data_IF_014247933611
#
_entry.id   IF_014247933611
#
_cell.length_a   1.000
_cell.length_b   1.000
_cell.length_c   1.000
_cell.angle_alpha   90.00
_cell.angle_beta   90.00
_cell.angle_gamma   90.00
#
_symmetry.space_group_name_H-M   'P 1'
#
loop_
_entity.id
_entity.type
_entity.pdbx_description
1 polymer ?
#
# COMPACT_ATOMS: atom_id res chain seq x y z
N UNK A 1 27.27 -10.84 8.75
CA UNK A 1 28.09 -11.01 7.81
C UNK A 1 28.97 -9.87 7.13
N UNK A 2 30.44 -9.99 6.51
CA UNK A 2 31.24 -9.01 6.13
C UNK A 2 31.09 -7.94 5.15
N UNK A 3 31.36 -6.59 5.57
CA UNK A 3 30.70 -5.27 5.07
C UNK A 3 31.24 -5.61 3.74
N UNK A 4 30.03 -5.06 2.65
CA UNK A 4 30.47 -4.97 1.04
C UNK A 4 30.39 -6.19 0.37
N UNK A 5 29.70 -7.08 1.16
CA UNK A 5 30.10 -8.33 0.91
C UNK A 5 28.68 -8.70 -0.56
N UNK A 6 27.86 -7.84 -0.20
CA UNK A 6 26.67 -7.94 -1.46
C UNK A 6 26.85 -6.84 -2.43
N UNK A 7 26.70 -6.65 -3.98
CA UNK A 7 26.79 -5.67 -4.40
C UNK A 7 25.57 -4.28 -4.81
N UNK A 8 25.05 -4.44 -3.41
CA UNK A 8 23.53 -3.62 -3.15
C UNK A 8 23.68 -3.12 -1.55
N UNK A 9 23.79 -2.09 -1.30
CA UNK A 9 23.95 -1.80 0.11
C UNK A 9 22.96 -1.75 0.93
N UNK A 10 21.88 -1.51 0.44
CA UNK A 10 20.42 -1.89 0.75
C UNK A 10 19.83 -2.98 1.28
N UNK A 11 20.17 -4.05 0.52
CA UNK A 11 19.93 -5.47 0.53
C UNK A 11 20.82 -6.00 1.77
N UNK A 12 21.98 -5.81 1.61
CA UNK A 12 23.32 -5.97 2.79
C UNK A 12 22.64 -5.12 3.85
N UNK A 13 22.33 -4.10 4.19
CA UNK A 13 21.20 -3.76 5.73
C UNK A 13 20.21 -4.26 6.13
N UNK A 14 19.67 -4.76 5.03
CA UNK A 14 18.20 -5.37 5.28
C UNK A 14 18.54 -6.91 5.89
N UNK A 15 19.70 -7.62 4.99
CA UNK A 15 20.17 -9.02 5.63
C UNK A 15 20.78 -8.65 7.13
N UNK A 16 21.74 -7.84 6.66
CA UNK A 16 22.29 -7.38 8.57
C UNK A 16 21.42 -7.70 9.89
N UNK A 17 19.98 -6.71 9.27
CA UNK A 17 18.99 -6.62 10.41
C UNK A 17 18.05 -7.92 10.77
N UNK A 18 18.31 -8.47 9.67
CA UNK A 18 17.21 -10.07 9.88
C UNK A 18 18.59 -11.15 10.50
N UNK A 19 19.62 -10.92 10.46
CA UNK A 19 20.49 -11.60 10.93
C UNK A 19 20.45 -11.42 12.50
N UNK A 20 20.47 -10.08 13.05
CA UNK A 20 20.72 -9.53 14.05
C UNK A 20 19.32 -9.93 14.92
N UNK A 21 18.29 -9.86 14.28
CA UNK A 21 16.79 -10.49 15.07
C UNK A 21 16.99 -11.67 15.07
N UNK A 22 17.52 -12.67 14.16
CA UNK A 22 17.75 -14.59 14.48
C UNK A 22 18.31 -14.57 15.47
N UNK A 23 19.75 -13.74 15.28
CA UNK A 23 20.58 -14.25 16.39
C UNK A 23 19.89 -13.77 17.77
N UNK A 24 19.49 -13.31 17.80
CA UNK A 24 18.29 -12.64 19.31
C UNK A 24 17.28 -13.75 19.67
N UNK A 25 16.63 -14.32 18.91
CA UNK A 25 15.76 -15.66 18.82
C UNK A 25 16.74 -16.77 19.11
N UNK A 26 17.54 -16.68 18.72
CA UNK A 26 18.30 -18.24 19.21
C UNK A 26 19.11 -18.24 19.76
N UNK A 27 19.42 -16.79 20.69
CA UNK A 27 20.63 -16.98 21.67
C UNK A 27 20.57 -17.96 22.70
N UNK A 28 21.56 -18.70 23.28
CA UNK A 28 20.84 -20.13 24.41
C UNK A 28 20.84 -19.04 25.90
N UNK A 29 20.81 -18.08 26.45
CA UNK A 29 20.87 -17.74 27.45
C UNK A 29 19.24 -17.19 27.72
N UNK A 30 18.90 -16.27 26.27
CA UNK A 30 17.97 -15.62 26.57
C UNK A 30 16.62 -15.67 25.27
N UNK A 31 17.29 -16.47 24.69
CA UNK A 31 16.59 -16.67 22.71
C UNK A 31 15.16 -17.62 23.20
N UNK A 32 14.69 -17.53 22.15
CA UNK A 32 12.98 -17.92 21.83
C UNK A 32 13.00 -19.37 21.17
N UNK A 33 14.86 -20.13 21.08
CA UNK A 33 14.76 -21.30 20.33
C UNK A 33 15.70 -21.67 21.05
N UNK A 34 15.97 -23.00 22.55
CA UNK A 34 16.64 -23.34 22.81
C UNK A 34 17.65 -24.18 21.84
N UNK A 35 19.00 -24.23 22.06
CA UNK A 35 20.09 -25.23 22.04
C UNK A 35 19.53 -26.47 20.61
N UNK A 36 18.54 -26.95 22.11
CA UNK A 36 18.17 -28.75 21.82
C UNK A 36 17.30 -28.52 20.68
N UNK A 37 16.42 -27.81 20.42
CA UNK A 37 15.36 -27.15 19.68
C UNK A 37 16.17 -27.13 18.39
N UNK A 38 16.80 -26.73 18.36
CA UNK A 38 17.95 -26.26 17.29
C UNK A 38 18.38 -27.42 16.14
N UNK A 39 19.35 -28.30 17.32
CA UNK A 39 20.10 -29.37 17.43
C UNK A 39 18.68 -30.63 16.63
N UNK A 40 17.54 -30.79 16.96
CA UNK A 40 16.96 -31.71 16.79
C UNK A 40 15.62 -31.53 15.46
N UNK A 41 16.05 -29.84 14.83
CA UNK A 41 15.30 -29.50 13.76
C UNK A 41 13.85 -29.03 14.49
N UNK A 42 13.18 -28.87 15.15
CA UNK A 42 12.04 -28.62 15.72
C UNK A 42 11.41 -27.35 15.56
N UNK A 43 12.20 -26.48 14.73
CA UNK A 43 11.42 -25.41 14.32
C UNK A 43 11.87 -25.25 13.35
N UNK A 44 10.86 -23.98 12.33
CA UNK A 44 10.97 -23.61 11.32
C UNK A 44 11.39 -22.30 11.03
N UNK A 45 11.49 -21.07 9.91
CA UNK A 45 12.17 -20.08 10.03
C UNK A 45 11.15 -19.80 8.23
N UNK A 46 10.29 -18.41 8.25
CA UNK A 46 9.38 -18.64 7.21
C UNK A 46 9.37 -17.18 6.72
N UNK A 47 10.13 -17.19 5.59
CA UNK A 47 10.35 -15.83 5.13
C UNK A 47 9.41 -15.39 4.08
N UNK A 48 8.83 -13.73 4.85
CA UNK A 48 7.84 -13.20 3.48
C UNK A 48 8.44 -12.55 2.29
N UNK A 49 7.75 -12.12 1.68
CA UNK A 49 8.39 -11.12 0.60
C UNK A 49 7.78 -10.41 0.48
N UNK A 50 8.40 -9.37 1.43
CA UNK A 50 8.05 -8.21 1.82
C UNK A 50 8.45 -7.24 -0.02
N UNK A 51 7.73 -6.53 -0.52
CA UNK A 51 7.89 -5.68 -1.82
C UNK A 51 7.82 -4.56 -1.39
N UNK A 52 8.06 -3.73 0.07
CA UNK A 52 7.99 -2.45 0.63
C UNK A 52 9.23 -1.89 1.44
N UNK A 53 10.13 -2.55 0.73
CA UNK A 53 11.87 -2.59 1.71
C UNK A 53 12.61 -1.34 2.01
N UNK A 54 11.86 0.01 1.12
CA UNK A 54 13.17 1.12 1.16
C UNK A 54 12.41 2.46 1.31
N UNK A 55 12.20 2.56 2.87
CA UNK A 55 11.69 3.71 2.99
C UNK A 55 12.91 4.20 4.23
N UNK A 56 13.72 5.60 3.64
CA UNK A 56 14.07 6.16 4.86
C UNK A 56 13.11 6.76 6.04
N UNK A 57 13.87 7.01 7.29
CA UNK A 57 13.36 8.12 8.07
C UNK A 57 12.58 8.96 7.83
N UNK A 58 13.03 9.78 6.81
CA UNK A 58 12.06 10.83 6.78
C UNK A 58 10.96 10.40 5.82
N UNK A 59 10.86 9.47 4.96
CA UNK A 59 9.86 9.13 4.44
C UNK A 59 9.11 8.31 5.05
N UNK A 60 9.33 7.46 6.23
CA UNK A 60 8.80 7.24 7.36
C UNK A 60 7.88 8.29 8.44
N UNK A 61 7.87 9.22 8.33
CA UNK A 61 7.73 10.62 9.03
C UNK A 61 6.73 11.11 8.30
N UNK A 62 6.93 10.83 6.50
CA UNK A 62 5.69 11.95 5.36
C UNK A 62 4.95 10.78 5.56
N UNK A 63 4.94 9.38 5.73
CA UNK A 63 4.28 8.49 5.63
C UNK A 63 3.03 8.15 6.98
N UNK A 64 3.44 8.83 7.91
CA UNK A 64 2.79 8.58 9.41
C UNK A 64 2.31 10.06 9.03
N UNK A 65 2.84 11.07 9.18
CA UNK A 65 2.12 12.48 8.27
C UNK A 65 0.98 12.59 7.81
N UNK A 66 1.19 11.59 6.96
CA UNK A 66 -0.37 11.21 5.79
C UNK A 66 -1.32 10.41 6.35
N UNK A 67 -0.91 9.15 6.91
CA UNK A 67 -1.76 8.51 6.85
C UNK A 67 -2.91 9.46 8.01
N UNK A 68 -1.70 9.93 9.34
CA UNK A 68 -2.78 10.83 10.25
C UNK A 68 -3.99 12.31 9.16
N UNK A 69 -3.58 12.84 8.49
CA UNK A 69 -4.21 13.97 7.75
C UNK A 69 -5.20 12.80 6.97
N UNK A 70 -5.25 11.74 6.21
CA UNK A 70 -5.93 10.42 5.37
C UNK A 70 -7.07 10.28 6.50
N UNK A 71 -6.42 10.27 7.72
CA UNK A 71 -7.89 9.53 8.31
C UNK A 71 -8.49 10.55 9.05
N UNK A 72 -8.03 11.80 9.18
CA UNK A 72 -8.92 13.29 10.15
C UNK A 72 -9.65 13.34 8.46
N UNK A 73 -9.09 13.35 7.24
CA UNK A 73 -9.89 13.65 6.28
C UNK A 73 -11.26 12.67 5.73
N UNK A 74 -10.93 11.43 6.14
CA UNK A 74 -11.93 10.33 5.74
C UNK A 74 -13.42 10.71 6.92
N UNK A 75 -12.65 11.21 8.20
CA UNK A 75 -13.67 10.96 9.72
C UNK A 75 -14.68 12.18 9.37
N UNK A 76 -14.19 13.32 8.69
CA UNK A 76 -14.64 14.54 8.40
C UNK A 76 -15.91 14.29 7.22
N UNK A 77 -15.38 13.48 6.13
CA UNK A 77 -15.82 12.98 5.12
C UNK A 77 -17.24 12.15 5.60
N UNK A 78 -16.89 10.81 6.42
CA UNK A 78 -17.91 10.15 7.08
C UNK A 78 -19.01 11.03 7.70
N UNK A 79 -18.56 12.14 8.84
CA UNK A 79 -19.65 12.79 9.13
C UNK A 79 -20.59 13.43 7.94
N UNK A 80 -19.75 14.67 7.07
CA UNK A 80 -20.47 14.85 5.70
C UNK A 80 -21.56 13.96 4.90
N UNK A 81 -21.16 12.88 4.66
CA UNK A 81 -21.98 11.69 4.11
C UNK A 81 -23.05 12.09 4.84
N UNK A 82 -23.16 11.42 6.24
CA UNK A 82 -24.11 10.94 7.01
C UNK A 82 -25.11 12.07 7.76
N UNK A 83 -24.60 13.48 7.88
CA UNK A 83 -25.24 14.30 8.02
C UNK A 83 -26.06 15.17 7.12
N UNK A 84 -25.20 15.14 5.58
CA UNK A 84 -25.75 16.37 4.78
C UNK A 84 -26.63 15.42 4.06
N UNK A 85 -26.32 14.12 3.33
CA UNK A 85 -26.71 13.71 2.37
C UNK A 85 -27.53 12.35 3.67
N UNK A 86 -27.20 11.82 4.23
CA UNK A 86 -28.35 10.76 4.89
C UNK A 86 -27.44 9.23 4.35
N UNK A 87 -26.46 9.17 3.59
CA UNK A 87 -25.92 8.35 3.30
C UNK A 87 -24.94 7.55 4.53
N UNK A 88 -25.18 6.04 4.05
CA UNK A 88 -24.00 5.28 5.16
C UNK A 88 -22.76 5.29 4.70
N UNK A 89 -22.11 5.38 5.30
CA UNK A 89 -20.36 5.97 4.46
C UNK A 89 -19.56 4.91 4.44
N UNK A 90 -19.28 4.79 3.09
CA UNK A 90 -18.90 3.05 3.15
C UNK A 90 -17.42 3.71 2.23
N UNK A 91 -16.32 2.59 2.36
CA UNK A 91 -14.95 2.83 1.69
C UNK A 91 -14.96 3.47 -0.13
N UNK A 92 -16.19 2.97 -0.57
CA UNK A 92 -16.19 3.18 -2.45
C UNK A 92 -16.78 4.91 -2.14
N UNK A 93 -17.92 5.00 -1.30
CA UNK A 93 -18.61 6.18 -1.32
C UNK A 93 -17.38 7.61 -1.00
N UNK A 94 -16.94 6.85 0.45
CA UNK A 94 -15.58 8.22 0.81
C UNK A 94 -14.25 8.65 -0.73
N UNK A 95 -14.32 7.42 -1.09
CA UNK A 95 -12.60 7.58 -2.38
C UNK A 95 -14.26 8.33 -3.38
N UNK A 96 -14.92 7.89 -3.76
CA UNK A 96 -16.09 8.62 -4.60
C UNK A 96 -15.87 10.05 -4.63
N UNK A 97 -16.05 10.66 -3.03
CA UNK A 97 -16.62 11.87 -2.80
C UNK A 97 -15.44 12.61 -2.77
N UNK A 98 -14.09 12.01 -2.51
CA UNK A 98 -12.27 12.38 -2.34
C UNK A 98 -12.14 12.64 -3.98
N UNK A 99 -12.53 12.04 -4.89
CA UNK A 99 -12.14 12.39 -6.69
C UNK A 99 -13.40 13.57 -7.00
N UNK A 100 -14.24 13.42 -6.61
CA UNK A 100 -15.57 14.59 -6.78
C UNK A 100 -14.92 16.31 -6.37
N UNK A 101 -14.55 15.48 -5.58
CA UNK A 101 -13.87 17.21 -4.76
C UNK A 101 -12.66 17.81 -5.50
N UNK A 102 -11.96 16.42 -5.90
CA UNK A 102 -10.31 16.88 -6.34
C UNK A 102 -10.49 17.05 -7.65
N UNK A 103 -11.54 17.47 -8.04
CA UNK A 103 -11.95 17.88 -9.50
C UNK A 103 -12.59 19.44 -9.50
N UNK A 104 -13.39 19.70 -8.41
CA UNK A 104 -13.36 21.21 -8.09
C UNK A 104 -12.01 21.68 -8.45
N UNK A 105 -12.34 22.78 -8.85
CA UNK A 105 -11.16 23.67 -8.93
C UNK A 105 -11.13 24.59 -7.05
N UNK A 106 -10.42 25.07 -6.56
CA UNK A 106 -10.40 25.76 -5.45
C UNK A 106 -10.57 27.41 -5.95
N UNK A 107 -11.44 28.68 -5.63
CA UNK A 107 -11.85 29.50 -5.86
C UNK A 107 -12.46 29.45 -7.37
N UNK A 108 -12.61 28.32 -7.95
CA UNK A 108 -13.61 28.58 -9.09
C UNK A 108 -14.94 28.80 -8.89
N UNK A 109 -15.41 29.29 -9.85
CA UNK A 109 -17.36 29.72 -9.98
C UNK A 109 -17.88 28.25 -10.51
N UNK A 110 -16.85 26.86 -10.37
CA UNK A 110 -17.35 25.66 -10.66
C UNK A 110 -18.12 25.06 -9.87
N UNK A 111 -19.28 24.93 -9.83
CA UNK A 111 -19.95 24.26 -8.64
C UNK A 111 -20.02 22.97 -9.03
N UNK A 112 -19.74 22.34 -9.87
CA UNK A 112 -19.55 20.84 -10.30
C UNK A 112 -19.17 19.99 -11.49
N UNK A 113 -17.81 19.29 -10.50
CA UNK A 113 -16.84 18.67 -11.29
C UNK A 113 -17.36 18.38 -12.97
N UNK A 114 -16.37 18.13 -13.92
CA UNK A 114 -16.98 17.78 -15.46
C UNK A 114 -15.91 16.08 -15.40
N UNK A 115 -16.54 15.44 -16.07
CA UNK A 115 -15.96 14.20 -16.54
C UNK A 115 -14.94 14.34 -16.78
N UNK A 116 -13.91 13.89 -17.01
CA UNK A 116 -12.23 13.86 -17.87
C UNK A 116 -12.25 13.90 -19.04
N UNK A 117 -13.29 12.79 -19.33
CA UNK A 117 -13.50 12.00 -20.28
C UNK A 117 -14.66 12.42 -21.34
N UNK A 118 -15.50 12.44 -21.01
CA UNK A 118 -16.55 13.22 -21.79
C UNK A 118 -17.03 14.68 -21.50
N UNK A 119 -16.47 15.20 -20.67
CA UNK A 119 -16.85 16.52 -20.61
C UNK A 119 -17.70 16.69 -19.56
N UNK A 120 -18.61 16.27 -19.69
CA UNK A 120 -19.98 16.35 -18.90
C UNK A 120 -20.17 16.80 -17.43
N UNK A 121 -20.79 17.21 -16.88
CA UNK A 121 -20.92 17.57 -15.54
C UNK A 121 -21.54 16.31 -14.67
N UNK A 122 -20.62 16.37 -13.72
CA UNK A 122 -21.05 14.95 -12.44
C UNK A 122 -21.53 15.89 -11.44
N UNK A 123 -23.03 15.70 -11.07
CA UNK A 123 -23.67 15.70 -10.07
C UNK A 123 -22.85 15.45 -8.48
N UNK A 124 -23.27 16.17 -7.56
CA UNK A 124 -22.94 15.22 -6.59
C UNK A 124 -23.57 13.95 -5.98
N UNK A 125 -24.91 14.18 -7.09
CA UNK A 125 -26.03 12.86 -6.50
C UNK A 125 -25.58 11.87 -7.64
N UNK A 126 -24.97 12.32 -8.34
CA UNK A 126 -24.91 11.49 -9.34
C UNK A 126 -23.95 10.69 -8.61
N UNK A 127 -22.17 11.35 -8.44
CA UNK A 127 -21.33 10.69 -7.73
C UNK A 127 -21.41 9.90 -6.87
N UNK A 128 -22.69 9.78 -5.61
CA UNK A 128 -22.57 9.67 -4.64
C UNK A 128 -23.42 8.00 -4.94
N UNK A 129 -24.56 8.42 -5.50
CA UNK A 129 -25.72 7.07 -5.80
C UNK A 129 -26.06 6.94 -6.95
N UNK A 130 -25.15 7.29 -8.33
CA UNK A 130 -25.97 7.09 -10.00
C UNK A 130 -24.78 6.16 -10.40
N UNK A 131 -25.52 4.62 -10.76
CA UNK A 131 -24.76 3.67 -11.43
C UNK A 131 -23.74 3.88 -12.36
N UNK A 132 -24.17 5.34 -13.25
CA UNK A 132 -23.52 5.43 -14.55
C UNK A 132 -22.07 6.53 -13.68
N UNK A 133 -21.66 6.34 -12.74
CA UNK A 133 -20.57 6.76 -11.99
C UNK A 133 -19.61 6.15 -11.35
N UNK A 134 -18.78 6.00 -12.17
CA UNK A 134 -17.46 4.84 -11.44
C UNK A 134 -16.12 5.70 -11.05
N UNK A 135 -15.01 5.24 -10.73
CA UNK A 135 -13.98 4.90 -10.42
C UNK A 135 -13.11 4.31 -10.82
N UNK A 136 -12.56 5.20 -12.42
CA UNK A 136 -11.27 4.58 -13.40
C UNK A 136 -9.90 4.77 -12.79
N UNK A 137 -9.00 3.46 -13.76
CA UNK A 137 -7.82 3.87 -13.71
C UNK A 137 -7.28 4.23 -14.79
N UNK A 138 -6.71 5.71 -14.36
CA UNK A 138 -6.22 6.58 -15.37
C UNK A 138 -4.99 5.40 -16.48
N UNK A 139 -4.43 4.85 -15.96
CA UNK A 139 -3.42 3.75 -16.31
C UNK A 139 -4.00 2.32 -16.11
N UNK A 140 -4.75 1.42 -16.60
CA UNK A 140 -4.69 0.47 -16.23
C UNK A 140 -4.37 -0.42 -15.25
N UNK A 141 -4.43 -1.26 -13.95
CA UNK A 141 -3.73 -1.91 -13.22
C UNK A 141 -2.88 -3.06 -14.19
N UNK A 142 -3.45 -3.79 -15.22
CA UNK A 142 -2.40 -4.44 -15.66
C UNK A 142 -1.18 -3.99 -16.65
N UNK A 143 -1.39 -2.71 -16.63
CA UNK A 143 0.00 -1.72 -17.18
C UNK A 143 0.93 -1.46 -16.20
N UNK A 144 0.42 -0.55 -14.79
CA UNK A 144 1.18 -0.03 -13.81
C UNK A 144 0.15 -0.05 -12.65
N UNK A 145 0.93 -0.90 -11.95
CA UNK A 145 0.53 -1.59 -10.57
C UNK A 145 0.26 -0.43 -9.41
N UNK A 146 -0.66 0.45 -9.61
CA UNK A 146 -0.75 1.57 -8.67
C UNK A 146 -1.87 1.80 -8.79
N UNK A 147 -2.74 1.39 -7.20
CA UNK A 147 -3.65 1.37 -7.46
C UNK A 147 -4.41 2.79 -5.68
N UNK A 148 -2.92 3.62 -5.87
CA UNK A 148 -2.90 5.12 -4.86
C UNK A 148 -4.33 6.09 -6.20
N UNK A 149 -4.93 6.73 -4.98
CA UNK A 149 -5.88 7.80 -5.94
C UNK A 149 -4.95 8.51 -7.08
N UNK A 150 -3.70 9.15 -6.78
CA UNK A 150 -3.16 9.64 -8.19
C UNK A 150 -3.64 8.46 -9.39
N UNK A 151 -3.70 7.42 -9.83
CA UNK A 151 -4.02 7.17 -10.66
C UNK A 151 -6.02 6.71 -11.06
N UNK A 152 -6.25 7.23 -10.00
CA UNK A 152 -7.50 7.13 -9.94
C UNK A 152 -8.59 8.58 -10.63
N UNK A 153 -9.91 7.87 -10.76
CA UNK A 153 -10.30 9.60 -11.46
C UNK A 153 -12.29 9.25 -11.75
N UNK A 154 -12.88 9.83 -11.43
CA UNK A 154 -14.62 9.62 -11.03
C UNK A 154 -14.99 10.07 -12.50
N UNK A 155 -15.83 8.97 -13.02
CA UNK A 155 -15.67 9.18 -14.24
C UNK A 155 -17.33 8.70 -14.93
N UNK A 156 -17.84 9.23 -15.96
CA UNK A 156 -19.12 8.24 -16.07
C UNK A 156 -18.69 6.79 -16.95
N UNK A 157 -19.94 6.46 -17.41
CA UNK A 157 -20.04 4.65 -18.51
C UNK A 157 -18.77 4.62 -19.62
N UNK A 158 -18.25 5.58 -19.35
CA UNK A 158 -17.26 6.35 -20.50
C UNK A 158 -15.60 4.98 -19.85
N UNK A 159 -15.85 4.96 -19.01
CA UNK A 159 -14.27 3.98 -18.48
C UNK A 159 -14.93 2.73 -18.94
N UNK A 160 -15.88 2.24 -19.59
CA UNK A 160 -16.16 1.05 -19.95
C UNK A 160 -15.71 0.87 -21.64
N UNK A 161 -16.05 2.12 -22.18
CA UNK A 161 -15.26 2.56 -23.69
C UNK A 161 -13.76 2.60 -23.92
N UNK A 162 -13.23 3.29 -22.63
CA UNK A 162 -11.95 2.84 -22.45
C UNK A 162 -11.00 2.12 -22.49
N UNK A 163 -11.76 1.05 -21.46
CA UNK A 163 -11.07 -0.36 -21.49
C UNK A 163 -9.61 -0.50 -20.81
N UNK A 164 -9.10 -1.21 -21.35
CA UNK A 164 -7.60 -1.54 -21.21
C UNK A 164 -7.02 0.02 -21.88
N UNK A 165 -6.66 0.98 -22.32
CA UNK A 165 -6.32 1.79 -22.66
C UNK A 165 -5.77 2.86 -21.30
N UNK A 166 -4.58 3.62 -21.98
CA UNK A 166 -4.42 4.76 -20.97
C UNK A 166 -5.80 6.16 -21.27
N UNK A 167 -5.14 6.69 -20.30
CA UNK A 167 -6.39 7.97 -20.40
C UNK A 167 -5.70 8.55 -21.81
N UNK A 168 -4.80 8.80 -21.91
CA UNK A 168 -3.86 9.76 -22.62
C UNK A 168 -4.62 8.97 -24.37
N UNK A 169 -4.36 7.94 -24.62
CA UNK A 169 -4.52 7.00 -25.47
C UNK A 169 -6.16 7.31 -25.99
N UNK A 170 -6.51 6.86 -25.24
CA UNK A 170 -8.01 6.55 -25.06
C UNK A 170 -8.88 8.33 -25.55
N UNK A 171 -7.83 9.38 -25.07
CA UNK A 171 -8.95 10.76 -25.52
C UNK A 171 -8.35 10.72 -27.01
N UNK A 172 -6.99 10.58 -27.34
CA UNK A 172 -6.18 10.76 -28.40
C UNK A 172 -7.27 9.63 -29.88
N UNK A 173 -7.72 8.75 -29.08
CA UNK A 173 -8.83 7.82 -30.32
C UNK A 173 -9.91 8.43 -30.85
N UNK A 174 -10.36 9.99 -29.71
CA UNK A 174 -11.78 10.68 -29.68
C UNK A 174 -11.57 11.53 -30.76
N UNK A 175 -10.75 11.70 -31.41
CA UNK A 175 -10.44 13.14 -32.45
C UNK A 175 -9.79 14.67 -31.79
N UNK A 176 -9.43 14.97 -32.78
CA UNK A 176 -7.84 16.27 -32.73
C UNK A 176 -8.96 16.89 -31.46
N UNK A 177 -10.11 17.77 -31.57
CA UNK A 177 -10.85 18.40 -31.41
C UNK A 177 -11.20 17.96 -29.67
N UNK A 178 -11.17 16.71 -29.16
CA UNK A 178 -11.76 16.06 -27.74
C UNK A 178 -10.47 15.89 -27.02
N UNK A 179 -9.35 15.79 -28.04
CA UNK A 179 -8.55 15.37 -26.77
C UNK A 179 -7.38 16.82 -26.81
N UNK A 180 -7.68 17.97 -27.42
CA UNK A 180 -7.38 19.04 -27.03
C UNK A 180 -8.17 20.23 -25.87
N UNK A 181 -9.32 19.42 -26.05
CA UNK A 181 -10.81 20.05 -24.67
C UNK A 181 -9.39 18.98 -23.81
N UNK A 182 -9.46 17.95 -24.08
CA UNK A 182 -8.94 17.12 -22.68
C UNK A 182 -7.53 17.73 -22.52
N UNK A 183 -6.61 18.03 -22.78
CA UNK A 183 -5.35 18.62 -22.96
C UNK A 183 -5.45 19.55 -22.20
N UNK A 184 -6.30 20.34 -22.51
CA UNK A 184 -6.74 22.01 -21.95
C UNK A 184 -7.23 21.73 -20.52
N UNK A 185 -8.58 20.49 -20.54
CA UNK A 185 -8.69 20.77 -19.19
C UNK A 185 -7.42 20.37 -17.82
N UNK A 186 -6.91 19.27 -18.43
CA UNK A 186 -6.11 18.58 -17.48
C UNK A 186 -4.91 19.84 -17.31
N UNK A 187 -4.31 20.40 -18.08
CA UNK A 187 -3.58 21.38 -17.40
C UNK A 187 -4.19 22.89 -16.90
N UNK A 188 -5.46 22.90 -16.64
CA UNK A 188 -6.42 23.75 -15.86
C UNK A 188 -5.89 23.21 -14.61
N UNK A 189 -6.42 21.77 -14.09
CA UNK A 189 -6.64 21.17 -13.01
C UNK A 189 -5.43 21.19 -12.29
N UNK A 190 -4.22 21.38 -13.57
CA UNK A 190 -2.64 21.70 -12.37
C UNK A 190 -2.72 22.89 -12.03
N UNK A 191 -2.65 23.72 -12.97
CA UNK A 191 -2.41 25.48 -12.83
C UNK A 191 -3.71 25.42 -11.31
N UNK A 192 -4.79 25.33 -11.18
CA UNK A 192 -5.37 25.50 -10.11
C UNK A 192 -4.77 24.20 -8.58
N UNK A 193 -4.09 23.95 -9.04
CA UNK A 193 -3.31 22.56 -8.05
C UNK A 193 -4.59 21.65 -7.37
N UNK A 194 -5.41 21.60 -8.08
CA UNK A 194 -6.84 20.40 -8.00
C UNK A 194 -5.49 19.13 -7.90
N UNK A 195 -5.16 18.46 -8.91
CA UNK A 195 -4.44 17.47 -9.06
C UNK A 195 -3.27 17.54 -8.50
N UNK A 196 -2.73 16.47 -8.15
CA UNK A 196 -1.01 16.00 -8.09
C UNK A 196 -0.53 16.45 -9.21
N UNK A 197 0.96 16.31 -8.97
CA UNK A 197 1.53 16.50 -10.15
C UNK A 197 1.99 15.15 -10.39
N UNK A 198 2.02 14.06 -9.56
CA UNK A 198 1.50 12.43 -10.14
C UNK A 198 0.55 12.25 -11.05
N UNK A 199 -0.13 12.53 -11.16
CA UNK A 199 -1.49 12.46 -11.31
C UNK A 199 -1.92 13.09 -12.80
N UNK A 200 -1.27 14.13 -12.88
CA UNK A 200 -1.18 15.50 -14.13
C UNK A 200 -0.22 14.56 -15.21
N UNK A 201 0.82 13.70 -14.28
CA UNK A 201 1.81 12.74 -15.07
C UNK A 201 1.06 12.05 -15.68
N UNK A 202 0.25 10.95 -15.56
CA UNK A 202 -0.58 9.86 -15.78
C UNK A 202 -1.64 10.36 -16.54
N UNK A 203 -2.28 11.54 -16.46
CA UNK A 203 -3.37 11.55 -17.67
C UNK A 203 -2.64 11.90 -18.87
N UNK A 204 -1.52 12.53 -18.80
CA UNK A 204 -0.69 12.63 -19.71
C UNK A 204 0.05 11.56 -20.60
N UNK A 205 0.08 10.64 -20.24
CA UNK A 205 1.15 9.05 -20.32
C UNK A 205 0.55 8.50 -21.74
N UNK A 206 1.16 8.42 -22.54
CA UNK A 206 0.85 7.00 -23.80
C UNK A 206 1.35 5.40 -22.69
N UNK A 207 0.63 4.59 -23.57
CA UNK A 207 1.13 3.71 -23.03
C UNK A 207 2.96 2.93 -23.84
N UNK A 208 3.40 3.99 -24.44
CA UNK A 208 4.65 3.93 -24.85
C UNK A 208 5.43 4.21 -23.80
N UNK A 209 5.38 5.22 -22.87
CA UNK A 209 6.09 5.71 -22.15
C UNK A 209 5.90 5.15 -20.64
N UNK A 210 4.99 4.00 -20.48
CA UNK A 210 5.10 3.10 -19.76
C UNK A 210 6.29 2.58 -19.06
N UNK A 211 7.07 2.89 -18.19
CA UNK A 211 8.26 2.12 -17.62
C UNK A 211 8.53 0.85 -17.88
N UNK A 212 8.92 -0.19 -18.35
CA UNK A 212 8.66 -1.74 -18.22
C UNK A 212 9.27 -2.19 -17.36
N UNK A 213 9.92 -1.52 -17.11
CA UNK A 213 11.38 -1.87 -15.67
C UNK A 213 10.55 -1.95 -14.36
N UNK A 214 9.75 -1.20 -14.00
CA UNK A 214 9.33 -0.69 -12.60
C UNK A 214 8.70 -2.00 -12.04
N UNK A 215 8.13 -2.91 -12.43
CA UNK A 215 7.19 -4.01 -12.03
C UNK A 215 8.29 -4.88 -11.69
N UNK A 216 9.15 -4.84 -12.53
CA UNK A 216 10.30 -5.84 -12.83
C UNK A 216 11.39 -6.06 -12.07
N UNK A 217 11.88 -4.59 -12.07
CA UNK A 217 12.68 -3.99 -10.98
C UNK A 217 12.46 -4.14 -9.36
N UNK A 218 12.04 -3.61 -9.10
CA UNK A 218 11.28 -4.14 -7.26
C UNK A 218 10.92 -5.91 -7.13
N UNK A 219 9.82 -6.19 -8.22
CA UNK A 219 9.98 -8.27 -7.97
C UNK A 219 11.19 -8.59 -7.76
N UNK A 220 11.75 -8.14 -8.92
CA UNK A 220 13.71 -8.94 -8.74
C UNK A 220 14.25 -8.43 -7.49
N UNK A 221 14.23 -7.45 -7.18
CA UNK A 221 15.22 -7.04 -5.82
C UNK A 221 14.17 -7.99 -4.71
N UNK A 222 13.12 -7.92 -4.08
CA UNK A 222 12.16 -8.85 -3.13
C UNK A 222 12.84 -10.12 -3.32
N UNK A 223 12.74 -10.58 -4.91
CA UNK A 223 13.06 -12.13 -5.00
C UNK A 223 14.33 -12.29 -4.30
N UNK A 224 15.66 -11.40 -5.16
CA UNK A 224 17.21 -11.47 -4.63
C UNK A 224 17.58 -11.08 -3.60
N UNK A 225 16.64 -10.30 -2.00
CA UNK A 225 17.10 -10.52 -0.80
C UNK A 225 16.04 -11.64 -0.38
N UNK A 226 14.92 -11.75 -0.72
CA UNK A 226 14.50 -13.48 -0.22
C UNK A 226 15.16 -15.07 -0.57
N UNK A 227 15.75 -14.73 -1.69
CA UNK A 227 17.06 -15.88 -1.73
C UNK A 227 18.33 -16.03 -0.81
N UNK A 228 18.69 -14.83 -1.05
CA UNK A 228 19.45 -14.68 0.15
C UNK A 228 19.07 -14.46 1.44
N UNK A 229 18.13 -14.15 1.98
CA UNK A 229 17.56 -14.69 3.51
C UNK A 229 17.47 -16.18 3.22
N UNK A 230 16.60 -16.92 2.90
CA UNK A 230 17.05 -18.19 2.80
C UNK A 230 18.05 -18.69 2.68
N UNK A 231 19.02 -18.74 1.74
CA UNK A 231 20.43 -18.98 1.82
C UNK A 231 20.80 -18.96 3.43
N UNK A 232 20.71 -17.64 4.26
CA UNK A 232 21.96 -17.11 5.23
C UNK A 232 20.86 -18.26 6.45
N UNK A 233 19.23 -18.61 6.45
CA UNK A 233 18.70 -19.15 7.46
C UNK A 233 18.52 -20.41 7.63
N UNK A 234 19.23 -21.06 5.88
CA UNK A 234 19.39 -22.29 6.32
C UNK A 234 20.64 -23.11 6.84
N UNK A 235 21.62 -22.04 6.69
CA UNK A 235 22.63 -22.24 7.87
C UNK A 235 22.28 -22.81 9.47
N UNK A 236 21.15 -22.18 9.39
CA UNK A 236 20.80 -22.32 11.37
C UNK A 236 19.33 -23.01 11.28
N UNK A 237 18.22 -23.04 10.51
CA UNK A 237 16.78 -24.31 10.16
C UNK A 237 17.56 -24.75 9.33
N UNK A 238 17.09 -26.23 9.14
CA UNK A 238 16.57 -27.55 7.92
C UNK A 238 15.28 -27.18 7.18
N UNK A 239 14.46 -26.20 8.10
CA UNK A 239 13.08 -26.17 7.73
C UNK A 239 13.12 -24.75 7.46
N UNK A 240 13.76 -23.95 5.92
CA UNK A 240 13.33 -22.69 5.72
C UNK A 240 12.47 -22.92 4.63
N UNK A 241 10.56 -21.64 4.78
CA UNK A 241 9.81 -21.76 3.97
C UNK A 241 9.77 -20.44 3.35
N UNK A 242 9.42 -19.88 2.52
CA UNK A 242 9.11 -18.87 1.81
C UNK A 242 7.97 -18.90 1.29
N UNK A 243 7.00 -17.55 1.56
CA UNK A 243 5.37 -17.70 0.91
C UNK A 243 5.44 -15.96 0.74
N UNK A 244 4.57 -15.52 -0.03
CA UNK A 244 4.40 -14.12 -0.41
C UNK A 244 3.31 -13.77 0.62
N UNK A 245 3.55 -12.56 0.67
CA UNK A 245 2.68 -11.58 1.19
C UNK A 245 1.36 -11.58 1.69
N UNK A 246 0.95 -12.16 0.15
CA UNK A 246 -0.45 -12.26 -0.63
C UNK A 246 -0.95 -13.16 0.16
N UNK A 247 -0.72 -14.60 0.55
CA UNK A 247 -1.01 -15.94 1.26
C UNK A 247 -1.27 -15.38 2.81
N UNK A 248 -0.02 -15.03 3.25
CA UNK A 248 0.09 -14.45 4.70
C UNK A 248 -1.14 -13.28 5.22
N UNK A 249 -1.46 -12.55 4.30
CA UNK A 249 -2.44 -11.26 4.15
C UNK A 249 -3.71 -11.98 4.54
N UNK A 250 -3.94 -12.80 3.17
CA UNK A 250 -5.52 -14.07 3.35
C UNK A 250 -5.42 -14.78 4.36
N UNK A 251 -4.49 -15.28 4.88
CA UNK A 251 -4.69 -16.28 6.05
C UNK A 251 -5.35 -15.58 6.81
N UNK A 252 -4.28 -14.28 7.63
CA UNK A 252 -4.47 -13.26 8.75
C UNK A 252 -5.77 -12.82 8.68
N UNK A 253 -6.64 -12.74 7.12
CA UNK A 253 -8.08 -12.03 7.12
C UNK A 253 -8.78 -13.42 7.67
N UNK A 254 -8.71 -14.26 7.21
CA UNK A 254 -9.73 -16.04 7.03
C UNK A 254 -9.84 -16.09 8.79
N UNK A 255 -8.78 -15.53 9.78
CA UNK A 255 -8.39 -16.49 10.84
C UNK A 255 -8.91 -15.19 11.67
N UNK A 256 -9.33 -13.81 11.23
CA UNK A 256 -9.81 -12.58 12.27
C UNK A 256 -8.50 -12.14 12.92
N UNK A 257 -7.17 -12.52 12.61
CA UNK A 257 -6.28 -11.94 13.40
C UNK A 257 -5.77 -10.37 13.51
N UNK A 258 -6.62 -9.99 12.45
CA UNK A 258 -6.56 -8.24 12.25
C UNK A 258 -7.20 -7.51 13.49
N UNK A 259 -8.36 -8.50 14.12
CA UNK A 259 -8.61 -7.73 15.09
C UNK A 259 -8.19 -7.72 16.11
N UNK A 260 -7.48 -8.98 16.72
CA UNK A 260 -6.46 -9.59 17.66
C UNK A 260 -5.31 -8.47 18.04
N UNK A 261 -4.71 -8.17 16.84
CA UNK A 261 -3.47 -7.55 16.65
C UNK A 261 -3.90 -6.32 17.12
N UNK A 262 -4.95 -5.64 16.79
CA UNK A 262 -4.88 -4.23 16.61
C UNK A 262 -5.21 -3.67 18.05
N UNK A 263 -5.68 -4.70 18.78
CA UNK A 263 -6.69 -5.55 20.22
C UNK A 263 -5.20 -5.15 21.01
N UNK A 264 -4.58 -6.07 20.89
CA UNK A 264 -2.83 -5.94 21.55
C UNK A 264 -1.95 -5.07 21.34
N UNK A 265 -2.12 -4.22 20.20
CA UNK A 265 -1.63 -2.95 20.13
C UNK A 265 -1.91 -1.90 20.73
N UNK A 266 -3.33 -1.42 21.01
CA UNK A 266 -4.04 -0.65 21.72
C UNK A 266 -3.59 -0.82 23.04
N UNK A 267 -3.52 -2.12 23.55
CA UNK A 267 -3.17 -2.14 25.14
C UNK A 267 -2.17 -1.70 25.41
N UNK A 268 -1.01 -2.29 24.70
CA UNK A 268 0.46 -1.48 24.75
C UNK A 268 0.78 -0.79 23.61
N UNK A 269 -0.51 0.20 23.69
CA UNK A 269 0.25 1.74 23.55
C UNK A 269 -0.69 2.63 24.84
N UNK A 270 -1.62 2.22 25.59
CA UNK A 270 -2.19 2.56 26.73
C UNK A 270 -1.09 1.99 28.08
N UNK A 271 -0.80 1.16 28.12
CA UNK A 271 -0.36 0.51 29.51
C UNK A 271 2.08 0.66 29.25
N UNK A 272 2.44 1.65 29.27
CA UNK A 272 3.13 2.05 29.52
C UNK A 272 4.21 1.36 30.47
N UNK A 273 3.72 0.38 31.19
CA UNK A 273 4.76 -0.74 32.10
C UNK A 273 4.16 -1.71 32.10
N UNK A 274 4.59 -2.45 31.38
CA UNK A 274 4.67 -3.89 31.60
C UNK A 274 4.77 -4.68 32.17
N UNK A 275 3.54 -5.09 33.34
CA UNK A 275 3.31 -5.89 34.05
C UNK A 275 4.09 -7.54 33.83
N UNK A 276 4.31 -8.20 34.63
CA UNK A 276 5.51 -10.07 34.09
C UNK A 276 4.37 -10.75 33.86
N UNK A 277 2.68 -10.84 34.08
CA UNK A 277 1.47 -11.32 33.67
C UNK A 277 1.50 -11.14 32.32
N UNK A 278 1.86 -9.91 31.86
CA UNK A 278 1.66 -9.37 30.33
C UNK A 278 2.56 -10.25 29.45
N UNK A 279 3.95 -9.92 30.20
CA UNK A 279 5.24 -10.90 29.73
C UNK A 279 4.96 -11.97 29.15
N UNK A 280 4.42 -12.63 30.01
CA UNK A 280 4.24 -14.45 30.01
C UNK A 280 2.97 -14.53 28.98
N UNK A 281 1.93 -13.94 28.38
CA UNK A 281 0.66 -13.70 27.49
C UNK A 281 1.39 -13.33 26.23
N UNK A 282 2.71 -12.71 26.20
CA UNK A 282 3.32 -11.97 24.82
C UNK A 282 4.10 -13.39 24.59
N UNK A 283 5.29 -13.87 25.52
CA UNK A 283 5.94 -14.87 25.30
C UNK A 283 5.14 -16.37 24.87
N UNK A 284 4.24 -16.41 25.49
CA UNK A 284 3.08 -17.51 25.01
C UNK A 284 2.34 -17.21 23.34
N UNK A 285 2.10 -15.69 23.10
CA UNK A 285 1.43 -15.84 21.82
C UNK A 285 2.87 -15.63 20.97
N UNK A 286 4.15 -14.95 21.42
CA UNK A 286 5.33 -15.49 20.26
C UNK A 286 5.61 -17.02 20.35
N UNK A 287 5.49 -17.58 21.17
CA UNK A 287 5.92 -19.17 21.03
C UNK A 287 4.87 -19.46 20.31
N UNK A 288 3.84 -19.21 20.07
CA UNK A 288 2.79 -19.98 19.23
C UNK A 288 2.89 -19.33 17.92
N UNK A 289 3.45 -18.44 17.98
CA UNK A 289 4.15 -17.60 16.72
C UNK A 289 5.89 -18.02 15.78
N UNK A 290 6.42 -18.38 17.26
CA UNK A 290 7.95 -18.97 16.62
C UNK A 290 7.90 -20.08 15.88
N UNK A 291 7.17 -21.12 15.74
CA UNK A 291 7.01 -21.82 14.86
C UNK A 291 6.78 -21.23 13.19
N UNK A 292 6.67 -19.83 13.42
CA UNK A 292 6.55 -19.00 12.17
C UNK A 292 7.18 -17.86 12.24
N UNK A 293 8.22 -17.85 11.93
CA UNK A 293 9.45 -16.43 12.28
C UNK A 293 9.04 -15.92 11.09
N UNK A 294 8.24 -14.63 11.06
CA UNK A 294 7.59 -14.05 10.06
C UNK A 294 8.81 -13.09 9.68
N UNK A 295 9.93 -13.31 8.96
CA UNK A 295 10.61 -12.17 8.51
C UNK A 295 9.89 -11.22 7.76
N UNK A 296 8.71 -11.07 7.79
CA UNK A 296 8.42 -9.30 7.47
C UNK A 296 9.27 -8.44 7.82
N UNK A 297 9.90 -7.84 7.49
CA UNK A 297 10.79 -6.75 7.91
C UNK A 297 10.07 -5.83 8.72
N UNK A 298 10.71 -6.26 10.62
CA UNK A 298 10.44 -6.58 11.48
C UNK A 298 10.54 -4.60 11.69
N UNK A 299 9.71 -3.72 10.86
CA UNK A 299 10.42 -2.28 10.59
C UNK A 299 9.08 -1.26 11.02
N UNK A 300 8.22 -2.02 11.52
CA UNK A 300 6.81 -0.98 12.24
C UNK A 300 6.95 -1.05 13.85
N UNK A 301 7.76 -1.24 14.15
CA UNK A 301 8.05 -0.76 15.31
C UNK A 301 9.17 -0.13 16.34
N UNK A 302 10.24 0.18 15.12
CA UNK A 302 11.14 1.21 15.59
C UNK A 302 11.35 2.36 14.35
#
# INVERSE_FOLDING_TARGET
MPKNSLRQPIVEKILNQMIHVVNEIIDDNNGLVSREEREKGNFAIHIELARELKTSKDEKQKISSSIRRNKIENEKITSELTNKYGLTPTRKLIEKYKLYNELIPDGSNVVQPQCIYCGEFISITEALTGDAIDVDHIIPQSKLFDDSRNNKVLVHNCNRTKGNMTAYDFMQSKGQEQFKTYLALVENLKEKKSISYKKYKYLLMSEKDIPQDFIDRDLRLSQYITRKAREICMDISKDVLVTSGTITARLRELWGYKDIISEINTELINNIELSDENKSQLDEIFKINVQIIVITPLMLLL
#
